data_IF_548444521472
#
_entry.id   IF_548444521472
#
_cell.length_a   1.000
_cell.length_b   1.000
_cell.length_c   1.000
_cell.angle_alpha   90.00
_cell.angle_beta   90.00
_cell.angle_gamma   90.00
#
_symmetry.space_group_name_H-M   'P 1'
#
loop_
_entity.id
_entity.type
_entity.pdbx_description
1 polymer ?
#
# COMPACT_ATOMS: atom_id res chain seq x y z
N UNK A 1 19.57 12.82 -16.72
CA UNK A 1 18.26 12.75 -15.46
C UNK A 1 18.06 11.83 -16.00
N UNK A 2 18.10 11.07 -14.47
CA UNK A 2 17.43 9.54 -14.30
C UNK A 2 16.07 9.69 -14.98
N UNK A 3 16.18 8.30 -15.69
CA UNK A 3 14.81 7.55 -16.09
C UNK A 3 13.96 6.68 -15.12
N UNK A 4 12.93 6.96 -15.20
CA UNK A 4 11.85 6.35 -14.19
C UNK A 4 11.01 5.74 -15.14
N UNK A 5 10.59 4.20 -14.21
CA UNK A 5 9.01 3.60 -14.79
C UNK A 5 8.22 4.69 -14.62
N UNK A 6 7.22 4.72 -15.59
CA UNK A 6 5.89 5.74 -16.00
C UNK A 6 4.69 4.72 -15.19
N UNK A 7 4.90 3.55 -14.60
CA UNK A 7 3.91 2.70 -14.20
C UNK A 7 3.54 3.08 -12.59
N UNK A 8 2.36 3.36 -12.10
CA UNK A 8 1.72 3.42 -10.62
C UNK A 8 2.26 2.09 -9.77
N UNK A 9 3.04 2.67 -8.98
CA UNK A 9 3.44 1.18 -7.97
C UNK A 9 4.86 1.16 -8.50
N UNK A 10 5.53 1.34 -9.63
CA UNK A 10 6.83 0.78 -9.96
C UNK A 10 7.87 1.60 -9.48
N UNK A 11 8.64 1.06 -8.75
CA UNK A 11 9.89 2.10 -7.98
C UNK A 11 11.55 2.03 -9.45
N UNK A 12 10.95 0.74 -10.42
CA UNK A 12 11.99 0.83 -11.11
C UNK A 12 12.93 2.22 -11.44
N UNK A 13 14.14 2.29 -11.71
CA UNK A 13 14.73 3.28 -12.18
C UNK A 13 16.01 2.74 -13.33
N UNK A 14 16.24 3.22 -14.25
CA UNK A 14 17.33 2.92 -14.54
C UNK A 14 18.60 3.17 -13.96
N UNK A 15 19.39 1.71 -13.12
CA UNK A 15 20.60 1.68 -12.59
C UNK A 15 21.12 0.86 -13.05
N UNK A 16 22.47 0.48 -12.63
CA UNK A 16 23.15 -0.90 -12.98
C UNK A 16 22.72 -2.50 -12.03
N UNK A 17 22.13 -2.03 -10.73
CA UNK A 17 20.88 -3.02 -10.27
C UNK A 17 19.57 -3.59 -11.27
N UNK A 18 18.84 -2.30 -11.97
CA UNK A 18 17.88 -2.95 -12.67
C UNK A 18 18.94 -3.70 -13.96
N UNK A 19 19.78 -3.25 -14.50
CA UNK A 19 20.59 -3.76 -15.41
C UNK A 19 20.56 -5.81 -15.22
N UNK A 20 21.72 -5.42 -13.87
CA UNK A 20 21.32 -6.88 -13.49
C UNK A 20 20.29 -7.71 -13.05
N UNK A 21 19.33 -6.99 -12.81
CA UNK A 21 18.08 -8.22 -13.16
C UNK A 21 16.99 -7.91 -14.47
N UNK A 22 17.71 -7.57 -15.63
CA UNK A 22 17.49 -7.53 -16.77
C UNK A 22 16.67 -6.94 -17.44
N UNK A 23 16.15 -5.92 -16.52
CA UNK A 23 15.14 -4.80 -16.55
C UNK A 23 14.97 -3.91 -17.91
N UNK A 24 14.80 -4.32 -18.75
CA UNK A 24 14.78 -2.78 -20.31
C UNK A 24 13.97 -1.48 -20.08
N UNK A 25 13.80 -0.66 -20.15
CA UNK A 25 13.37 0.47 -20.21
C UNK A 25 12.96 1.02 -22.05
N UNK A 26 11.55 0.82 -22.00
CA UNK A 26 10.97 1.36 -23.25
C UNK A 26 9.83 2.48 -23.62
N UNK A 27 10.23 3.19 -24.74
CA UNK A 27 9.58 4.43 -24.83
C UNK A 27 8.33 4.55 -25.43
N UNK A 28 6.96 5.14 -24.90
CA UNK A 28 5.79 4.84 -25.23
C UNK A 28 6.29 5.45 -26.82
N UNK A 29 5.09 4.81 -27.77
CA UNK A 29 4.78 4.56 -29.40
C UNK A 29 4.49 5.79 -29.63
N UNK A 30 5.23 6.20 -30.59
CA UNK A 30 4.46 7.40 -31.90
C UNK A 30 3.55 7.09 -32.12
N UNK A 31 2.74 6.42 -32.36
CA UNK A 31 1.31 5.84 -32.86
C UNK A 31 0.24 6.38 -31.78
N UNK A 32 -0.53 7.42 -31.59
CA UNK A 32 -1.36 8.08 -31.21
C UNK A 32 -2.47 7.36 -30.51
N UNK A 33 -3.17 6.00 -31.00
CA UNK A 33 -3.47 5.63 -30.80
C UNK A 33 -3.20 4.14 -29.42
N UNK A 34 -1.82 3.49 -29.90
CA UNK A 34 -1.13 2.69 -28.74
C UNK A 34 -0.60 3.89 -27.77
N UNK A 35 -0.58 4.52 -27.75
CA UNK A 35 0.23 5.93 -26.85
C UNK A 35 -0.95 6.32 -25.93
N UNK A 36 -1.90 6.30 -25.92
CA UNK A 36 -3.19 6.48 -25.48
C UNK A 36 -4.20 5.15 -24.61
N UNK A 37 -3.48 4.03 -25.39
CA UNK A 37 -3.61 2.66 -24.87
C UNK A 37 -2.88 2.83 -23.35
N UNK A 38 -1.56 2.98 -23.97
CA UNK A 38 -0.03 2.76 -22.88
C UNK A 38 -0.88 3.75 -21.27
N UNK A 39 -1.32 5.14 -21.70
CA UNK A 39 -1.31 5.82 -20.78
C UNK A 39 -2.68 5.44 -20.06
N UNK A 40 -3.74 4.96 -20.71
CA UNK A 40 -4.73 4.37 -20.01
C UNK A 40 -4.09 3.42 -19.09
N UNK A 41 -3.51 2.44 -19.96
CA UNK A 41 -3.03 1.06 -18.85
C UNK A 41 -2.19 1.32 -17.50
N UNK A 42 -1.15 2.38 -17.69
CA UNK A 42 -0.64 3.25 -16.53
C UNK A 42 -1.55 3.20 -15.33
N UNK A 43 -3.02 3.99 -15.39
CA UNK A 43 -3.77 3.53 -14.19
C UNK A 43 -3.24 5.02 -13.33
N UNK A 44 -3.02 6.20 -14.21
CA UNK A 44 -2.30 7.21 -13.77
C UNK A 44 -2.77 8.17 -14.33
N UNK A 45 -4.05 8.76 -13.26
CA UNK A 45 -5.41 9.64 -13.79
C UNK A 45 -4.91 10.98 -13.31
N UNK A 46 -5.10 12.35 -13.72
CA UNK A 46 -4.75 12.52 -15.12
C UNK A 46 -3.20 12.38 -15.78
N UNK A 47 -2.54 11.25 -16.36
CA UNK A 47 -1.42 11.11 -16.60
C UNK A 47 -1.16 11.15 -18.22
N UNK A 48 -0.12 12.26 -18.62
CA UNK A 48 -0.01 12.35 -20.56
C UNK A 48 1.89 11.75 -20.15
N UNK A 49 1.84 10.95 -21.47
CA UNK A 49 3.15 10.71 -21.50
C UNK A 49 4.30 11.66 -22.01
N UNK A 50 5.33 12.22 -21.43
CA UNK A 50 6.16 12.88 -22.18
C UNK A 50 6.93 11.73 -23.04
N UNK A 51 7.71 12.42 -23.97
CA UNK A 51 8.94 12.24 -24.22
C UNK A 51 10.13 11.40 -23.48
N UNK A 52 9.73 11.85 -22.81
CA UNK A 52 10.98 11.15 -21.58
C UNK A 52 10.87 10.03 -20.73
N UNK A 53 9.18 9.74 -20.85
CA UNK A 53 7.93 8.60 -20.23
C UNK A 53 8.64 7.68 -20.69
N UNK A 54 8.93 6.47 -19.92
CA UNK A 54 9.19 5.19 -20.22
C UNK A 54 9.05 3.97 -19.55
N UNK A 55 8.14 2.83 -19.99
CA UNK A 55 8.13 1.41 -18.94
C UNK A 55 9.45 0.62 -18.99
N UNK A 56 8.91 -0.34 -17.92
CA UNK A 56 9.73 -1.25 -17.52
C UNK A 56 9.49 -2.59 -18.11
N UNK A 57 9.84 -3.50 -18.87
CA UNK A 57 10.24 -4.75 -19.49
C UNK A 57 8.98 -5.59 -18.41
N UNK A 58 8.88 -5.70 -17.05
CA UNK A 58 7.95 -6.46 -16.01
C UNK A 58 6.46 -5.88 -16.35
N UNK A 59 6.42 -4.41 -17.40
CA UNK A 59 5.40 -4.22 -17.58
C UNK A 59 4.98 -5.53 -18.68
N UNK A 60 5.33 -5.96 -19.40
CA UNK A 60 4.96 -6.57 -21.18
C UNK A 60 5.52 -8.31 -20.67
N UNK A 61 4.33 -8.82 -21.44
CA UNK A 61 4.70 -10.61 -21.44
C UNK A 61 6.61 -10.42 -22.18
N UNK A 62 7.24 -11.86 -21.75
CA UNK A 62 8.63 -12.16 -22.82
C UNK A 62 8.30 -12.56 -24.05
N UNK A 63 7.04 -12.46 -24.34
CA UNK A 63 6.78 -12.88 -26.08
C UNK A 63 6.46 -11.93 -26.51
N UNK A 64 6.29 -10.44 -25.97
CA UNK A 64 5.91 -9.10 -26.70
C UNK A 64 7.37 -8.47 -27.12
N UNK A 65 8.38 -9.09 -26.75
CA UNK A 65 9.75 -9.17 -27.25
C UNK A 65 10.13 -9.63 -28.37
N UNK A 66 10.79 -8.61 -29.56
CA UNK A 66 11.65 -8.77 -30.18
C UNK A 66 13.16 -9.32 -30.02
N UNK A 67 13.45 -10.63 -30.15
CA UNK A 67 15.00 -11.00 -29.39
C UNK A 67 15.69 -10.81 -31.16
N UNK A 68 15.32 -10.83 -32.05
CA UNK A 68 15.72 -11.23 -33.11
C UNK A 68 16.83 -10.33 -33.62
N UNK A 69 17.22 -9.21 -33.01
CA UNK A 69 18.22 -8.55 -33.09
C UNK A 69 19.02 -8.20 -31.88
N UNK A 70 20.04 -7.04 -32.38
CA UNK A 70 21.04 -7.17 -31.48
C UNK A 70 20.35 -5.81 -30.31
N UNK A 71 19.36 -5.52 -30.37
CA UNK A 71 18.60 -4.96 -28.88
C UNK A 71 17.21 -5.24 -28.88
N UNK A 72 17.17 -5.51 -27.85
CA UNK A 72 15.16 -5.99 -27.49
C UNK A 72 14.36 -5.32 -27.50
N UNK A 73 13.42 -5.03 -28.81
CA UNK A 73 12.51 -4.30 -29.02
C UNK A 73 11.16 -4.96 -28.33
N UNK A 74 10.02 -3.90 -28.53
CA UNK A 74 8.67 -4.39 -28.07
C UNK A 74 8.03 -4.90 -30.01
N UNK A 75 6.96 -5.90 -30.22
CA UNK A 75 6.64 -5.90 -31.28
C UNK A 75 5.76 -4.56 -31.50
N UNK A 76 5.28 -4.24 -32.73
CA UNK A 76 4.44 -3.72 -33.26
C UNK A 76 2.73 -3.45 -32.74
N UNK A 77 2.07 -3.12 -31.97
CA UNK A 77 0.70 -3.05 -31.66
C UNK A 77 0.70 -3.18 -29.79
N UNK A 78 1.93 -4.11 -29.89
CA UNK A 78 1.83 -4.45 -27.96
C UNK A 78 1.20 -3.49 -27.02
N UNK A 79 0.51 -3.96 -26.16
CA UNK A 79 0.16 -2.92 -24.78
C UNK A 79 0.78 -3.81 -24.07
N UNK A 80 0.95 -2.90 -22.67
CA UNK A 80 1.56 -3.41 -21.39
C UNK A 80 0.30 -3.77 -20.79
N UNK A 81 0.51 -5.29 -20.47
CA UNK A 81 -0.89 -6.24 -19.87
C UNK A 81 -0.57 -6.12 -18.37
N UNK A 82 0.55 -6.53 -18.00
CA UNK A 82 1.51 -6.91 -16.67
C UNK A 82 1.56 -6.18 -15.97
N UNK A 83 0.43 -6.11 -15.23
CA UNK A 83 0.44 -4.62 -14.22
C UNK A 83 0.19 -5.20 -12.43
N UNK A 84 0.95 -5.46 -12.25
CA UNK A 84 1.29 -5.66 -10.42
C UNK A 84 0.54 -4.48 -9.28
N UNK A 85 -0.57 -3.73 -9.89
CA UNK A 85 -1.27 -2.73 -8.85
C UNK A 85 -1.70 -3.12 -7.21
N UNK A 86 -1.22 -2.38 -6.70
CA UNK A 86 -2.21 -2.99 -4.92
C UNK A 86 -3.98 -3.20 -5.73
N UNK A 87 -3.55 -3.81 -5.27
CA UNK A 87 -5.70 -3.83 -5.40
C UNK A 87 -5.98 -2.80 -4.52
N UNK A 88 -7.20 -2.39 -5.33
CA UNK A 88 -8.06 -0.87 -4.55
C UNK A 88 -8.97 -2.00 -3.57
N UNK A 89 -8.65 -2.67 -3.01
CA UNK A 89 -9.04 -3.42 -1.87
C UNK A 89 -8.23 -4.81 -1.42
N UNK A 90 -7.81 -4.96 -0.42
CA UNK A 90 -8.04 -4.64 0.60
C UNK A 90 -7.27 -3.63 1.81
N UNK A 91 -7.71 -2.72 1.86
CA UNK A 91 -7.25 -1.85 2.44
C UNK A 91 -8.62 -2.17 3.92
N UNK A 92 -7.87 -2.65 5.46
CA UNK A 92 -8.49 -2.41 5.92
C UNK A 92 -9.06 -0.85 6.61
N UNK A 93 -10.02 -0.49 5.86
CA UNK A 93 -10.85 0.76 6.32
C UNK A 93 -11.92 0.30 7.02
N UNK A 94 -12.22 0.35 8.41
CA UNK A 94 -12.90 0.03 9.35
C UNK A 94 -13.73 0.72 9.46
N UNK A 95 -14.37 1.72 8.16
CA UNK A 95 -15.09 2.55 7.84
C UNK A 95 -16.27 1.58 6.65
N UNK A 96 -15.58 0.94 6.12
CA UNK A 96 -15.90 -0.16 4.60
C UNK A 96 -16.93 -0.84 5.63
N UNK A 97 -18.15 -0.76 5.17
CA UNK A 97 -19.31 -2.00 5.19
C UNK A 97 -19.16 -3.25 4.46
N UNK A 98 -19.59 -4.30 4.98
CA UNK A 98 -19.43 -5.36 4.25
C UNK A 98 -20.30 -5.56 3.26
N UNK A 99 -20.50 -6.41 1.94
CA UNK A 99 -21.66 -6.28 0.99
C UNK A 99 -22.58 -7.51 2.04
N UNK A 100 -22.27 -8.37 2.95
CA UNK A 100 -23.69 -9.38 3.12
C UNK A 100 -24.05 -9.01 4.41
N UNK A 101 -25.35 -9.17 4.65
CA UNK A 101 -25.92 -8.58 5.99
C UNK A 101 -25.58 -9.39 7.08
N UNK A 102 -25.10 -10.76 7.03
CA UNK A 102 -24.67 -12.15 8.12
C UNK A 102 -22.80 -11.75 8.61
N UNK A 103 -22.32 -11.05 7.52
CA UNK A 103 -20.76 -10.11 7.60
C UNK A 103 -20.99 -8.98 8.40
N UNK A 104 -21.92 -8.06 8.07
CA UNK A 104 -22.02 -7.34 8.92
C UNK A 104 -22.33 -7.32 10.40
N UNK A 105 -23.84 -8.25 10.34
CA UNK A 105 -23.78 -8.96 11.72
C UNK A 105 -23.00 -9.36 12.68
N UNK A 106 -22.00 -9.94 12.12
CA UNK A 106 -20.73 -10.77 12.87
C UNK A 106 -19.77 -9.58 13.12
N UNK A 107 -19.67 -8.60 12.38
CA UNK A 107 -18.60 -7.25 12.62
C UNK A 107 -19.24 -6.71 13.59
N UNK A 108 -20.95 -6.51 13.94
CA UNK A 108 -20.81 -5.48 15.20
C UNK A 108 -21.05 -6.53 16.21
N UNK A 109 -21.68 -8.09 16.32
CA UNK A 109 -21.34 -8.36 17.35
C UNK A 109 -19.82 -8.78 17.68
N UNK A 110 -19.09 -8.75 16.87
CA UNK A 110 -17.08 -8.50 17.50
C UNK A 110 -17.58 -7.15 17.81
N UNK A 111 -17.39 -6.10 17.28
CA UNK A 111 -17.63 -4.94 17.65
C UNK A 111 -18.19 -4.15 19.63
N UNK A 112 -19.25 -5.32 19.89
CA UNK A 112 -19.67 -5.09 20.56
C UNK A 112 -18.87 -5.69 21.88
N UNK A 113 -18.80 -7.11 21.41
CA UNK A 113 -17.90 -7.78 22.38
C UNK A 113 -16.52 -7.09 22.97
N UNK A 114 -15.83 -6.16 21.82
CA UNK A 114 -14.71 -5.55 21.96
C UNK A 114 -14.89 -4.25 23.07
N UNK A 115 -16.12 -4.06 22.73
CA UNK A 115 -16.36 -2.85 24.23
C UNK A 115 -16.71 -2.77 25.38
N UNK A 116 -17.52 -4.09 25.28
CA UNK A 116 -17.88 -4.77 26.71
C UNK A 116 -16.13 -5.29 27.32
N UNK A 117 -15.60 -5.89 26.42
CA UNK A 117 -14.24 -6.15 27.00
C UNK A 117 -13.42 -4.92 27.90
N UNK A 118 -13.34 -4.01 27.16
CA UNK A 118 -13.02 -2.50 27.32
C UNK A 118 -13.50 -1.84 28.14
N UNK A 119 -14.74 -1.64 28.56
CA UNK A 119 -15.16 -1.60 29.70
C UNK A 119 -14.73 -2.23 30.42
N UNK A 120 -14.85 -3.66 30.88
CA UNK A 120 -14.28 -4.58 32.30
C UNK A 120 -13.04 -4.35 32.72
N UNK A 121 -11.99 -3.77 31.69
CA UNK A 121 -10.61 -3.61 31.46
C UNK A 121 -10.48 -2.09 32.21
N UNK A 122 -11.29 -1.42 31.99
CA UNK A 122 -11.38 0.23 32.72
C UNK A 122 -11.88 0.05 34.01
N UNK A 123 -12.76 -0.46 34.38
CA UNK A 123 -13.29 -0.68 35.51
C UNK A 123 -12.03 -0.92 36.59
N UNK A 124 -11.19 -2.23 36.15
CA UNK A 124 -10.32 -2.95 36.67
C UNK A 124 -8.92 -2.25 36.85
N UNK A 125 -8.99 -1.23 35.84
CA UNK A 125 -8.13 -0.18 35.94
C UNK A 125 -8.09 0.59 36.85
N UNK A 126 -9.28 1.37 37.14
CA UNK A 126 -9.61 2.81 37.98
C UNK A 126 -9.38 1.62 39.50
N UNK A 127 -10.02 0.35 39.80
CA UNK A 127 -9.68 -0.33 40.59
C UNK A 127 -7.75 -0.48 40.97
N UNK A 128 -7.37 -0.84 40.18
CA UNK A 128 -5.87 -0.63 40.92
C UNK A 128 -5.58 0.29 40.86
N UNK A 129 -5.56 2.01 40.31
CA UNK A 129 -5.35 2.69 40.67
C UNK A 129 -5.86 3.64 42.18
N UNK A 130 -7.04 3.00 42.39
CA UNK A 130 -7.76 3.10 43.96
C UNK A 130 -6.94 2.72 44.96
N UNK A 131 -6.63 1.34 44.69
CA UNK A 131 -5.74 0.80 45.66
C UNK A 131 -4.19 1.75 45.68
N UNK A 132 -3.61 2.05 44.50
CA UNK A 132 -2.16 2.74 44.54
C UNK A 132 -2.44 3.75 45.20
N UNK A 133 -3.89 4.69 45.01
CA UNK A 133 -3.91 6.10 45.82
C UNK A 133 -3.96 6.02 47.27
N UNK A 134 -4.72 4.64 47.69
CA UNK A 134 -4.78 4.72 48.97
C UNK A 134 -3.48 4.13 49.61
N UNK A 135 -2.70 3.63 49.15
CA UNK A 135 -1.22 3.13 49.45
C UNK A 135 -0.70 4.59 49.69
N UNK A 136 0.07 5.13 48.39
CA UNK A 136 0.66 6.60 49.00
C UNK A 136 0.12 7.20 49.59
N UNK A 137 -1.62 7.86 49.82
CA UNK A 137 -1.40 8.33 51.33
C UNK A 137 -1.82 7.80 52.68
N UNK A 138 -1.26 6.37 52.88
CA UNK A 138 -0.77 6.04 53.72
C UNK A 138 0.45 5.99 53.98
N UNK A 139 1.43 6.24 53.04
CA UNK A 139 2.90 6.36 52.98
C UNK A 139 3.02 7.74 53.37
N UNK A 140 2.19 8.54 53.02
CA UNK A 140 2.51 9.72 53.23
C UNK A 140 2.11 10.83 54.96
N UNK A 141 1.33 9.96 55.33
CA UNK A 141 0.76 10.20 56.51
C UNK A 141 1.71 9.64 57.60
N UNK A 142 2.13 8.33 57.25
CA UNK A 142 3.60 7.80 58.42
C UNK A 142 4.75 8.52 57.95
N UNK A 143 5.04 9.24 56.77
CA UNK A 143 6.15 9.88 56.50
C UNK A 143 6.04 11.21 57.64
N UNK A 144 4.90 11.85 57.43
CA UNK A 144 4.64 12.65 58.45
C UNK A 144 4.38 12.68 60.24
N UNK A 145 4.46 11.62 60.26
CA UNK A 145 4.10 11.63 61.49
C UNK A 145 5.97 10.90 62.33
N UNK A 146 6.77 10.45 61.30
CA UNK A 146 8.09 10.41 61.86
C UNK A 146 8.96 11.42 61.19
N UNK A 147 8.43 12.73 61.10
CA UNK A 147 8.58 13.72 60.89
C UNK A 147 8.58 14.95 61.60
N UNK A 148 7.47 14.39 62.55
CA UNK A 148 7.43 15.17 63.64
C UNK A 148 7.66 14.69 64.91
#
# INVERSE_FOLDING_TARGET
MPVFCAALGCNNRRSVDSKSRGVTFHKFPSELKLRRVWEVSVRRVPFVATNSSKLCSEHFKPEDFDRTGQTVRLREGVTPSVFNFPSRGRKDHSYSLPCSPNDLKARLQEALARVESLEREKINAVARERRAKKMVKSLQEDLKKKRS
#
